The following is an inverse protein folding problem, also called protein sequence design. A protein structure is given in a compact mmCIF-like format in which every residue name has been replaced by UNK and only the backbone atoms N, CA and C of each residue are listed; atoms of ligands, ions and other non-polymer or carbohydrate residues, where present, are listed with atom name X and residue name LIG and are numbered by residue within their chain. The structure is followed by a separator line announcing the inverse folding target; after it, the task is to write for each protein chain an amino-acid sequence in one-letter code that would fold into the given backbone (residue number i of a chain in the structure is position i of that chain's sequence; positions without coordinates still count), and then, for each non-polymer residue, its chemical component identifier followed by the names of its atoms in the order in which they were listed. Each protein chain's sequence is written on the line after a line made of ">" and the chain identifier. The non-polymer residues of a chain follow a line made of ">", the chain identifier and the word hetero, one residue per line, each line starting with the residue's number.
data_IF_144581677448
#
_entry.id   IF_144581677448
#
_cell.length_a   1.000
_cell.length_b   1.000
_cell.length_c   1.000
_cell.angle_alpha   90.00
_cell.angle_beta   90.00
_cell.angle_gamma   90.00
#
_symmetry.space_group_name_H-M   'P 1'
#
loop_
_entity.id
_entity.type
_entity.pdbx_description
1 polymer ?
#
# COMPACT_ATOMS: atom_id res chain seq x y z
N UNK A 1 -25.45 23.92 27.38
CA UNK A 1 -26.15 23.32 25.89
C UNK A 1 -24.99 23.22 25.25
N UNK A 2 -24.70 22.24 25.44
CA UNK A 2 -23.21 21.77 24.15
C UNK A 2 -22.77 20.18 24.55
N UNK A 3 -23.64 19.45 24.04
CA UNK A 3 -22.82 18.31 23.56
C UNK A 3 -23.11 17.88 21.98
N UNK A 4 -24.02 18.22 21.63
CA UNK A 4 -24.13 18.04 19.95
C UNK A 4 -23.03 18.13 18.83
N UNK A 5 -22.14 19.56 19.14
CA UNK A 5 -21.56 19.51 18.09
C UNK A 5 -19.91 18.69 18.11
N UNK A 6 -19.96 17.69 19.17
CA UNK A 6 -18.59 16.96 19.18
C UNK A 6 -19.08 15.24 18.75
N UNK A 7 -20.43 15.34 18.36
CA UNK A 7 -21.43 14.08 18.07
C UNK A 7 -21.25 13.75 16.09
N UNK A 8 -21.07 14.83 15.61
CA UNK A 8 -20.80 15.21 14.22
C UNK A 8 -19.71 15.20 13.70
N UNK A 9 -18.45 15.07 14.63
CA UNK A 9 -16.90 15.13 14.12
C UNK A 9 -17.01 14.17 14.37
N UNK A 10 -17.34 13.10 14.89
CA UNK A 10 -17.36 11.45 15.28
C UNK A 10 -17.62 10.54 13.57
N UNK A 11 -18.46 11.45 13.29
CA UNK A 11 -19.08 10.64 12.09
C UNK A 11 -18.83 10.88 10.69
N UNK A 12 -17.30 11.07 10.39
CA UNK A 12 -16.94 11.69 9.46
C UNK A 12 -15.70 10.24 9.04
N UNK A 13 -15.15 9.84 9.85
CA UNK A 13 -14.53 8.31 9.71
C UNK A 13 -15.16 7.36 9.14
N UNK A 14 -15.60 7.40 8.08
CA UNK A 14 -16.00 6.36 7.22
C UNK A 14 -14.72 5.07 7.22
N UNK A 15 -15.98 3.54 7.57
CA UNK A 15 -14.99 2.75 7.56
C UNK A 15 -14.68 2.10 6.56
N UNK A 16 -13.08 1.64 7.28
CA UNK A 16 -12.15 0.93 5.55
C UNK A 16 -13.24 -0.08 5.30
N UNK A 17 -13.12 -1.12 3.91
CA UNK A 17 -14.09 -1.89 3.27
C UNK A 17 -12.59 -2.61 3.14
N UNK A 18 -13.33 -4.02 4.00
CA UNK A 18 -12.87 -5.41 3.69
C UNK A 18 -12.92 -6.10 2.25
N UNK A 19 -11.59 -5.70 1.55
CA UNK A 19 -12.08 -6.37 0.03
C UNK A 19 -12.73 -7.49 0.21
N UNK A 20 -13.14 -7.94 -0.46
CA UNK A 20 -14.31 -9.49 -1.27
C UNK A 20 -12.81 -10.08 -2.06
N UNK A 21 -13.67 -11.48 -2.15
CA UNK A 21 -12.55 -12.90 -2.09
C UNK A 21 -11.87 -12.14 -3.94
N UNK A 22 -13.02 -11.27 -4.95
CA UNK A 22 -12.22 -11.44 -6.54
C UNK A 22 -11.31 -10.10 -5.87
N UNK A 23 -11.46 -8.79 -5.28
CA UNK A 23 -10.14 -8.24 -4.85
C UNK A 23 -9.18 -8.33 -4.52
N UNK A 24 -9.08 -9.61 -3.82
CA UNK A 24 -8.05 -10.01 -3.29
C UNK A 24 -7.68 -11.00 -3.82
N UNK A 25 -7.96 -11.31 -5.28
CA UNK A 25 -7.48 -12.22 -5.55
C UNK A 25 -6.39 -11.33 -7.00
N UNK A 26 -7.42 -10.42 -7.42
CA UNK A 26 -6.88 -9.08 -8.01
C UNK A 26 -6.08 -8.48 -7.92
N UNK A 27 -5.76 -8.15 -6.39
CA UNK A 27 -4.39 -7.57 -5.50
C UNK A 27 -3.19 -8.53 -6.37
N UNK A 28 -3.23 -9.97 -5.91
CA UNK A 28 -2.27 -10.98 -5.93
C UNK A 28 -1.80 -11.23 -7.45
N UNK A 29 -2.68 -10.94 -8.29
CA UNK A 29 -2.94 -10.89 -9.45
C UNK A 29 -1.55 -9.61 -10.27
N UNK A 30 -1.99 -8.56 -9.86
CA UNK A 30 -1.59 -7.30 -10.27
C UNK A 30 0.00 -7.38 -9.92
N UNK A 31 0.35 -7.51 -8.50
CA UNK A 31 1.73 -8.31 -7.55
C UNK A 31 2.42 -8.77 -8.92
N UNK A 32 1.70 -10.11 -9.19
CA UNK A 32 2.04 -11.30 -9.86
C UNK A 32 2.83 -11.09 -11.33
N UNK A 33 1.73 -9.94 -11.85
CA UNK A 33 1.96 -9.37 -13.36
C UNK A 33 2.70 -8.10 -13.64
N UNK A 34 2.80 -7.44 -12.18
CA UNK A 34 4.30 -6.16 -12.13
C UNK A 34 5.06 -6.76 -12.18
N UNK A 35 5.40 -8.21 -11.06
CA UNK A 35 6.49 -8.69 -10.26
C UNK A 35 7.20 -9.49 -11.59
N UNK A 36 6.89 -10.14 -12.64
CA UNK A 36 7.00 -10.80 -13.71
C UNK A 36 7.43 -10.20 -15.28
N UNK A 37 6.83 -9.14 -14.99
CA UNK A 37 7.19 -8.01 -16.40
C UNK A 37 8.49 -6.71 -15.97
N UNK A 38 8.92 -6.81 -15.24
CA UNK A 38 9.64 -5.97 -14.52
C UNK A 38 11.10 -5.37 -15.62
N UNK A 39 11.47 -5.12 -16.07
CA UNK A 39 12.62 -4.39 -16.83
C UNK A 39 13.60 -3.71 -16.41
N UNK A 40 14.94 -3.75 -16.28
CA UNK A 40 15.26 -4.99 -16.08
C UNK A 40 14.45 -6.57 -15.71
N UNK A 41 14.80 -7.35 -16.40
CA UNK A 41 14.27 -8.80 -15.70
C UNK A 41 14.91 -8.92 -14.62
N UNK A 42 14.41 -9.38 -13.45
CA UNK A 42 15.12 -9.63 -12.35
C UNK A 42 14.82 -11.12 -12.13
N UNK A 43 16.26 -11.28 -11.38
CA UNK A 43 16.67 -13.38 -11.26
C UNK A 43 16.35 -13.45 -10.28
N UNK A 44 15.28 -13.32 -9.18
CA UNK A 44 14.72 -13.58 -7.86
C UNK A 44 14.04 -13.13 -7.25
N UNK A 45 12.54 -12.71 -8.22
CA UNK A 45 11.35 -12.45 -7.67
C UNK A 45 10.51 -13.68 -7.32
N UNK A 46 10.32 -13.19 -5.73
CA UNK A 46 9.44 -14.17 -5.26
C UNK A 46 7.87 -13.88 -5.94
N UNK A 47 7.63 -15.36 -5.68
CA UNK A 47 5.88 -15.26 -5.31
C UNK A 47 5.31 -14.03 -4.73
N UNK A 48 4.00 -13.44 -4.47
CA UNK A 48 3.30 -12.73 -3.25
C UNK A 48 2.28 -13.66 -3.34
N UNK A 49 1.54 -13.88 -2.18
CA UNK A 49 0.00 -14.48 -1.83
C UNK A 49 -0.22 -13.44 -0.06
N UNK A 50 -1.56 -13.69 -1.00
CA UNK A 50 -2.38 -12.39 0.02
C UNK A 50 -2.51 -13.41 1.43
N UNK A 51 -2.35 -12.09 2.69
CA UNK A 51 -2.12 -12.40 3.74
C UNK A 51 -3.48 -11.46 4.57
N UNK A 52 -4.01 -12.44 5.32
CA UNK A 52 -5.30 -11.80 5.99
C UNK A 52 -5.23 -11.21 7.26
N UNK A 53 -3.95 -11.43 7.79
CA UNK A 53 -3.14 -11.01 8.98
C UNK A 53 -2.89 -9.32 8.66
N UNK A 54 -2.62 -9.09 7.04
CA UNK A 54 -1.66 -7.83 6.76
C UNK A 54 -3.08 -6.78 6.29
N UNK A 55 -4.24 -7.81 5.95
CA UNK A 55 -5.46 -6.95 5.54
C UNK A 55 -6.09 -6.28 6.95
N UNK A 56 -6.10 -7.38 7.88
CA UNK A 56 -6.52 -6.55 9.25
C UNK A 56 -5.84 -5.37 9.61
N UNK A 57 -4.52 -5.55 9.97
CA UNK A 57 -3.69 -4.17 9.91
C UNK A 57 -3.69 -2.99 8.86
N UNK A 58 -3.97 -3.52 8.15
CA UNK A 58 -4.53 -2.42 6.67
C UNK A 58 -5.46 -1.81 6.82
N UNK A 59 -6.36 -2.60 7.93
CA UNK A 59 -8.29 -2.12 8.09
C UNK A 59 -7.68 -1.49 9.46
N UNK A 60 -7.32 -1.98 10.61
CA UNK A 60 -7.05 -1.48 11.63
C UNK A 60 -6.70 0.16 11.72
N UNK A 61 -5.69 0.36 10.43
CA UNK A 61 -4.61 1.18 10.55
C UNK A 61 -5.58 2.69 9.60
N UNK A 62 -5.90 1.81 8.82
CA UNK A 62 -7.13 2.86 8.03
C UNK A 62 -8.13 3.16 8.40
N UNK A 63 -8.98 2.84 9.78
CA UNK A 63 -9.56 3.17 10.87
C UNK A 63 -9.58 4.08 11.92
N UNK A 64 -7.96 4.31 11.24
CA UNK A 64 -7.40 5.17 12.59
C UNK A 64 -7.24 6.79 11.88
N UNK A 65 -7.56 6.73 10.41
CA UNK A 65 -8.05 7.71 9.56
C UNK A 65 -6.38 8.48 9.58
N UNK A 66 -5.13 7.95 10.03
CA UNK A 66 -4.15 8.60 9.74
C UNK A 66 -3.32 8.00 7.96
N UNK A 67 -3.08 9.06 7.58
CA UNK A 67 -2.26 9.14 6.26
C UNK A 67 -1.16 8.92 6.02
N UNK A 68 0.23 8.97 7.13
CA UNK A 68 0.98 8.70 7.63
C UNK A 68 1.71 7.19 7.75
N UNK A 69 2.62 7.02 7.33
CA UNK A 69 3.06 5.36 7.91
C UNK A 69 3.04 5.57 9.46
N UNK A 70 2.84 4.14 9.66
CA UNK A 70 2.87 3.77 11.05
C UNK A 70 4.34 4.00 11.37
N UNK A 71 4.63 4.42 12.59
CA UNK A 71 5.88 4.70 13.03
C UNK A 71 5.84 3.61 14.22
N UNK A 72 6.77 2.09 13.23
CA UNK A 72 6.93 1.37 14.30
C UNK A 72 7.44 1.17 15.19
N UNK A 73 8.24 2.33 16.16
CA UNK A 73 8.90 2.22 17.53
C UNK A 73 7.32 2.36 18.06
N UNK A 74 6.30 3.05 17.51
CA UNK A 74 5.10 3.15 18.46
C UNK A 74 3.90 2.21 18.41
N UNK A 75 3.95 1.63 16.98
CA UNK A 75 3.22 0.74 16.36
C UNK A 75 4.09 -0.64 16.21
N UNK A 76 4.66 -1.78 17.11
CA UNK A 76 5.21 -2.73 17.00
C UNK A 76 4.83 -3.54 15.79
N UNK A 77 3.62 -4.00 16.00
CA UNK A 77 3.19 -4.48 14.98
C UNK A 77 2.99 -4.50 13.22
N UNK A 78 3.37 -3.32 13.10
CA UNK A 78 3.99 -2.45 12.01
C UNK A 78 5.66 -2.79 11.45
N UNK A 79 6.15 -3.27 12.43
CA UNK A 79 7.90 -3.66 12.38
C UNK A 79 7.86 -4.42 11.21
N UNK A 80 8.66 -4.06 10.31
CA UNK A 80 8.75 -4.34 9.04
C UNK A 80 7.83 -4.88 7.93
N UNK A 81 7.02 -4.12 8.00
CA UNK A 81 5.62 -3.80 7.45
C UNK A 81 5.84 -2.75 6.50
N UNK A 82 5.88 -2.70 5.11
CA UNK A 82 5.92 -1.25 4.24
C UNK A 82 4.34 -1.31 4.05
N UNK A 83 4.01 -0.06 4.13
CA UNK A 83 2.85 0.25 3.62
C UNK A 83 2.55 1.02 2.21
N UNK A 84 1.62 0.86 1.75
CA UNK A 84 1.06 1.58 0.55
C UNK A 84 -0.15 2.31 1.11
N UNK A 85 -0.60 3.41 0.19
CA UNK A 85 -1.92 4.17 0.33
C UNK A 85 -2.16 4.58 -0.73
N UNK A 86 -3.48 4.45 -0.89
CA UNK A 86 -4.10 4.97 -1.89
C UNK A 86 -5.95 6.29 -1.05
N UNK A 87 -5.41 7.32 -1.84
CA UNK A 87 -7.08 8.35 -0.94
C UNK A 87 -7.62 8.49 -2.07
N UNK A 88 -9.20 8.61 -2.37
CA UNK A 88 -9.66 9.53 -3.43
C UNK A 88 -9.92 10.85 -2.19
N UNK A 89 -10.28 11.48 -3.49
CA UNK A 89 -11.24 12.82 -2.53
C UNK A 89 -12.43 12.56 -2.54
N UNK A 90 -13.08 13.22 -2.98
CA UNK A 90 -15.03 13.03 -2.93
C UNK A 90 -15.12 11.27 -3.10
N UNK A 91 -14.88 10.58 -3.85
CA UNK A 91 -15.04 9.72 -3.86
C UNK A 91 -14.04 8.53 -3.28
N UNK A 92 -14.20 7.30 -2.82
CA UNK A 92 -13.92 6.00 -2.25
C UNK A 92 -13.20 5.63 -3.93
N UNK A 93 -11.96 5.78 -4.07
CA UNK A 93 -11.44 4.74 -5.52
C UNK A 93 -11.89 3.33 -5.13
N UNK A 94 -11.82 2.38 -6.43
CA UNK A 94 -11.65 0.83 -6.24
C UNK A 94 -10.96 0.60 -6.13
N UNK A 95 -10.44 -0.91 -5.54
CA UNK A 95 -8.99 -1.50 -6.57
C UNK A 95 -8.56 -1.64 -7.92
N UNK A 96 -9.84 -1.91 -8.89
CA UNK A 96 -9.38 -1.06 -9.96
C UNK A 96 -8.90 -0.03 -10.57
N UNK A 97 -9.56 0.77 -10.22
CA UNK A 97 -9.00 2.37 -9.89
C UNK A 97 -7.68 2.50 -8.94
N UNK A 98 -7.42 2.04 -8.55
CA UNK A 98 -5.85 2.25 -7.21
C UNK A 98 -4.46 1.25 -7.96
N UNK A 99 -4.81 0.60 -8.82
CA UNK A 99 -3.72 -1.29 -8.69
C UNK A 99 -2.89 -0.15 -10.01
N UNK A 100 -3.83 -0.04 -11.33
CA UNK A 100 -3.02 0.71 -12.36
C UNK A 100 -1.81 1.88 -11.73
N UNK A 101 -2.92 3.09 -10.92
CA UNK A 101 -1.94 4.19 -10.41
C UNK A 101 -0.56 3.74 -10.01
N UNK A 102 -0.36 2.57 -9.16
CA UNK A 102 0.81 1.76 -8.70
C UNK A 102 1.66 1.86 -9.66
N UNK A 103 1.22 1.01 -10.78
CA UNK A 103 1.95 0.32 -11.96
C UNK A 103 2.60 2.18 -13.13
N UNK A 104 1.71 2.89 -13.20
CA UNK A 104 1.88 4.26 -14.05
C UNK A 104 3.06 4.58 -13.48
N UNK A 105 3.33 4.74 -11.88
CA UNK A 105 4.66 5.10 -11.37
C UNK A 105 6.25 4.86 -12.05
N UNK A 106 5.87 3.54 -12.39
CA UNK A 106 7.17 2.21 -13.19
C UNK A 106 7.89 3.68 -13.97
N UNK A 107 7.33 4.51 -14.52
CA UNK A 107 7.83 5.11 -15.58
C UNK A 107 8.77 6.05 -15.06
N UNK A 108 8.41 6.50 -14.10
CA UNK A 108 9.25 7.83 -13.06
C UNK A 108 10.83 6.94 -12.23
N UNK A 109 10.68 5.72 -11.97
CA UNK A 109 11.57 4.67 -11.49
C UNK A 109 13.02 4.82 -12.34
N UNK A 110 13.85 5.23 -12.63
CA UNK A 110 15.53 4.81 -13.04
C UNK A 110 15.87 3.52 -12.05
N UNK A 111 15.94 2.58 -12.77
CA UNK A 111 16.63 1.14 -12.08
C UNK A 111 18.16 0.92 -11.98
N UNK A 112 18.55 2.07 -13.14
CA UNK A 112 19.91 1.79 -13.12
C UNK A 112 20.84 2.92 -11.89
N UNK A 113 19.71 3.82 -11.27
CA UNK A 113 20.75 4.50 -10.19
C UNK A 113 20.00 4.25 -9.20
N UNK A 114 18.85 3.47 -8.78
CA UNK A 114 17.79 3.43 -7.71
C UNK A 114 17.26 4.70 -7.34
N UNK A 115 16.77 5.88 -8.41
CA UNK A 115 15.89 7.14 -7.80
C UNK A 115 14.88 7.32 -8.79
N UNK A 116 13.83 8.14 -8.43
CA UNK A 116 12.77 8.27 -8.40
C UNK A 116 12.48 10.04 -9.30
N UNK A 117 12.25 9.90 -10.59
CA UNK A 117 11.87 11.35 -10.95
C UNK A 117 10.23 11.69 -10.63
N UNK A 118 9.91 12.12 -9.56
CA UNK A 118 8.95 12.40 -8.96
C UNK A 118 8.37 10.96 -8.12
N UNK A 119 7.09 11.00 -8.23
CA UNK A 119 6.60 9.76 -7.14
C UNK A 119 6.80 8.45 -7.29
N UNK A 120 7.17 8.03 -6.86
CA UNK A 120 7.46 6.35 -7.43
C UNK A 120 7.84 5.24 -6.46
N UNK A 121 7.85 5.90 -5.15
CA UNK A 121 8.01 5.32 -3.70
C UNK A 121 6.91 3.66 -3.84
N UNK A 122 5.73 4.46 -3.87
CA UNK A 122 4.73 3.37 -3.92
C UNK A 122 4.83 2.33 -5.01
N UNK A 123 5.56 2.36 -5.86
CA UNK A 123 6.05 1.45 -7.56
C UNK A 123 6.93 0.73 -7.33
N UNK A 124 7.88 1.46 -6.05
CA UNK A 124 9.50 0.56 -5.40
C UNK A 124 8.54 -0.79 -4.75
N UNK A 125 7.67 -0.20 -3.47
CA UNK A 125 6.99 -1.20 -2.50
C UNK A 125 6.64 -2.15 -3.22
N UNK A 126 5.63 -2.16 -4.09
CA UNK A 126 4.47 -3.02 -4.97
C UNK A 126 5.60 -4.02 -5.86
N UNK A 127 6.83 -3.44 -5.91
CA UNK A 127 7.48 -4.16 -6.92
C UNK A 127 8.91 -4.99 -6.20
N UNK A 128 8.84 -4.67 -5.10
CA UNK A 128 10.17 -4.87 -4.37
C UNK A 128 10.34 -6.35 -4.05
N UNK A 129 11.06 -6.65 -4.64
CA UNK A 129 11.90 -7.52 -4.49
C UNK A 129 13.03 -7.89 -3.23
N UNK A 130 12.82 -8.83 -2.57
CA UNK A 130 13.83 -8.96 -1.78
C UNK A 130 15.20 -9.13 -1.80
N UNK A 131 15.74 -8.31 -2.72
CA UNK A 131 17.18 -8.18 -2.41
C UNK A 131 18.06 -6.88 -3.24
N UNK A 132 17.25 -6.05 -3.41
CA UNK A 132 17.78 -4.37 -3.70
C UNK A 132 17.78 -3.17 -2.84
N UNK A 133 18.39 -3.30 -2.00
CA UNK A 133 18.53 -1.74 -1.20
C UNK A 133 19.84 -2.63 0.23
N UNK A 134 21.20 -2.46 -0.74
CA UNK A 134 22.53 -2.05 0.74
C UNK A 134 22.60 -1.20 0.64
N UNK A 135 21.57 -0.65 1.34
CA UNK A 135 21.72 0.75 2.04
C UNK A 135 20.83 0.77 3.14
N UNK A 136 21.23 -0.15 4.53
CA UNK A 136 20.65 0.71 5.67
C UNK A 136 18.96 0.97 5.84
N UNK A 137 18.06 -0.03 5.58
CA UNK A 137 16.91 -0.06 5.76
C UNK A 137 15.94 -1.40 5.59
N UNK A 138 15.39 -1.53 6.87
CA UNK A 138 15.08 -2.66 6.93
C UNK A 138 13.93 -2.66 6.50
N UNK A 139 13.30 -2.59 4.93
CA UNK A 139 11.96 -2.47 4.41
C UNK A 139 11.69 -4.27 3.61
N UNK A 140 11.21 -4.48 4.34
CA UNK A 140 10.34 -6.25 4.22
C UNK A 140 9.14 -6.42 4.34
N UNK A 141 8.76 -6.85 3.71
CA UNK A 141 6.87 -7.49 3.56
C UNK A 141 5.85 -6.63 3.40
N UNK A 142 5.03 -6.67 2.46
CA UNK A 142 3.07 -6.36 2.41
C UNK A 142 3.01 -5.28 2.28
N UNK A 143 2.40 -4.92 0.90
CA UNK A 143 1.67 -4.19 0.35
C UNK A 143 0.58 -3.93 1.06
N UNK A 144 -0.18 -3.02 1.53
CA UNK A 144 -1.31 -2.87 2.06
C UNK A 144 -2.26 -2.04 1.27
N UNK A 145 -3.04 -2.56 0.76
CA UNK A 145 -4.38 -1.36 -0.24
C UNK A 145 -4.74 -0.51 0.88
N UNK A 146 -5.40 0.81 0.28
CA UNK A 146 -6.52 1.38 1.00
C UNK A 146 -7.69 1.89 -0.14
N UNK A 147 -8.44 2.07 0.12
CA UNK A 147 -9.63 3.08 -0.63
C UNK A 147 -10.32 3.69 0.03
N UNK A 148 -9.95 5.25 0.21
CA UNK A 148 -10.91 6.04 1.21
C UNK A 148 -11.63 7.29 0.43
N UNK A 149 -12.74 8.06 0.65
CA UNK A 149 -13.28 9.39 0.82
C UNK A 149 -12.92 10.21 1.36
#
# INVERSE_FOLDING_TARGET
>A
MLPFVCLSCILWCVTAQIPTQQERDDIVEFHTALRENVKPEASNMEIMSYSMELENLAQDWSESCNFHEADSDVYPQFQNIGQVFASGGRFKPTFSEILPAFAWARDHYDYENDTCKGFCDDYKQVNLNSFLSETNNPFYQSTSFRTLH
#
